data_IF_238935421334
#
_entry.id   IF_238935421334
#
_cell.length_a   1.000
_cell.length_b   1.000
_cell.length_c   1.000
_cell.angle_alpha   90.00
_cell.angle_beta   90.00
_cell.angle_gamma   90.00
#
_symmetry.space_group_name_H-M   'P 1'
#
loop_
_entity.id
_entity.type
_entity.pdbx_description
1 polymer ?
#
# COMPACT_ATOMS: atom_id res chain seq x y z
N UNK A 1 -9.62 0.68 -0.77
CA UNK A 1 -8.27 -0.94 -0.87
C UNK A 1 -6.85 0.54 -0.42
N UNK A 2 -6.48 -0.11 0.65
CA UNK A 2 -5.54 0.73 1.19
C UNK A 2 -4.01 0.79 -0.46
N UNK A 3 -3.80 1.70 -0.75
CA UNK A 3 -2.87 1.96 -2.24
C UNK A 3 -1.65 2.27 -1.30
N UNK A 4 -0.78 3.00 -2.30
CA UNK A 4 0.48 2.91 -1.68
C UNK A 4 1.23 3.74 -0.16
N UNK A 5 0.04 5.31 -0.02
CA UNK A 5 0.41 6.30 1.43
C UNK A 5 -0.23 5.19 2.13
N UNK A 6 -1.12 4.49 2.09
CA UNK A 6 -1.66 3.45 3.24
C UNK A 6 -0.72 2.55 3.60
N UNK A 7 -0.58 1.82 2.76
CA UNK A 7 1.08 0.83 2.98
C UNK A 7 2.40 1.43 3.77
N UNK A 8 2.50 2.95 3.14
CA UNK A 8 3.44 3.19 3.91
C UNK A 8 3.46 3.71 5.40
N UNK A 9 2.38 4.17 5.57
CA UNK A 9 1.89 4.15 7.11
C UNK A 9 1.82 2.82 7.88
N UNK A 10 1.01 2.50 7.35
CA UNK A 10 1.38 0.87 8.31
C UNK A 10 2.86 0.62 8.28
N UNK A 11 3.91 0.28 7.19
CA UNK A 11 5.08 0.08 7.20
C UNK A 11 5.91 1.03 8.58
N UNK A 12 5.33 1.83 8.53
CA UNK A 12 6.01 3.21 9.57
C UNK A 12 5.39 3.28 10.92
N UNK A 13 4.44 2.42 11.27
CA UNK A 13 3.77 2.32 12.44
C UNK A 13 4.25 1.10 12.88
N UNK A 14 4.11 0.26 11.80
CA UNK A 14 5.04 -1.37 12.31
C UNK A 14 6.24 -1.22 12.91
N UNK A 15 6.97 -0.64 12.21
CA UNK A 15 8.47 -0.51 12.86
C UNK A 15 9.17 -0.52 13.62
N UNK A 16 8.47 0.61 14.51
CA UNK A 16 9.18 0.49 16.23
C UNK A 16 9.24 -0.68 17.05
N UNK A 17 7.74 -1.90 16.63
CA UNK A 17 7.76 -2.83 17.31
C UNK A 17 8.44 -3.99 16.70
N UNK A 18 9.14 -4.40 15.14
CA UNK A 18 8.99 -5.24 14.58
C UNK A 18 10.55 -5.40 14.29
N UNK A 19 10.65 -3.93 13.66
CA UNK A 19 12.32 -3.98 13.02
C UNK A 19 13.57 -4.42 14.48
N UNK A 20 14.14 -5.22 14.20
CA UNK A 20 15.11 -5.39 15.72
C UNK A 20 14.30 -6.78 16.64
N UNK A 21 13.36 -7.25 16.20
CA UNK A 21 12.58 -8.25 17.03
C UNK A 21 12.85 -9.90 16.62
N UNK A 22 12.86 -10.17 17.74
CA UNK A 22 12.41 -11.76 17.12
C UNK A 22 10.95 -11.98 16.82
N UNK A 23 10.78 -12.87 15.85
CA UNK A 23 9.43 -13.76 15.46
C UNK A 23 9.57 -14.54 16.17
N UNK A 24 9.51 -14.86 17.48
CA UNK A 24 9.09 -16.04 18.10
C UNK A 24 8.01 -17.08 17.43
N UNK A 25 6.88 -16.59 17.27
CA UNK A 25 6.09 -17.51 16.42
C UNK A 25 4.93 -16.93 15.08
N UNK A 26 4.88 -17.38 14.38
CA UNK A 26 3.77 -16.49 13.22
C UNK A 26 2.68 -17.92 13.91
N UNK A 27 1.64 -16.71 14.37
CA UNK A 27 0.69 -18.07 14.09
C UNK A 27 -0.74 -17.45 13.02
N UNK A 28 -1.13 -18.66 12.41
CA UNK A 28 -2.01 -18.63 11.52
C UNK A 28 -3.60 -19.49 12.10
N UNK A 29 -4.67 -18.39 11.81
CA UNK A 29 -5.51 -19.02 12.79
C UNK A 29 -6.58 -19.41 11.25
N UNK A 30 -6.24 -19.99 10.26
CA UNK A 30 -6.81 -20.30 9.27
C UNK A 30 -5.72 -20.35 8.49
N UNK A 31 -5.94 -21.49 7.64
CA UNK A 31 -4.90 -22.03 6.29
C UNK A 31 -5.22 -21.06 5.03
N UNK A 32 -6.12 -20.10 4.85
CA UNK A 32 -5.94 -19.20 3.74
C UNK A 32 -6.78 -17.70 4.13
N UNK A 33 -6.44 -17.05 3.10
CA UNK A 33 -6.62 -15.66 3.10
C UNK A 33 -7.36 -15.23 1.71
N UNK A 34 -6.47 -14.73 0.72
CA UNK A 34 -7.47 -14.39 -0.67
C UNK A 34 -6.87 -15.93 -1.37
N UNK A 35 -5.64 -16.29 -1.06
CA UNK A 35 -4.97 -17.23 -1.44
C UNK A 35 -4.25 -18.07 -0.26
N UNK A 36 -3.99 -19.71 -0.28
CA UNK A 36 -3.74 -20.10 0.72
C UNK A 36 -2.54 -19.87 1.19
N UNK A 37 -1.78 -19.76 2.64
CA UNK A 37 -0.83 -19.56 2.44
C UNK A 37 0.24 -20.36 2.58
N UNK A 38 1.92 -20.16 1.78
CA UNK A 38 2.70 -21.36 1.87
C UNK A 38 2.40 -22.29 2.76
N UNK A 39 2.91 -23.18 1.97
CA UNK A 39 3.45 -24.78 3.03
C UNK A 39 4.11 -24.47 3.76
N UNK A 40 3.91 -24.58 5.27
CA UNK A 40 5.15 -24.56 6.22
C UNK A 40 5.48 -23.25 6.35
N UNK A 41 4.46 -22.43 6.22
CA UNK A 41 5.23 -20.81 6.21
C UNK A 41 5.10 -20.57 7.83
N UNK A 42 4.63 -20.96 8.93
CA UNK A 42 4.88 -20.26 10.00
C UNK A 42 5.91 -21.10 10.74
N UNK A 43 6.14 -22.06 9.94
CA UNK A 43 7.58 -22.63 10.35
C UNK A 43 8.96 -22.15 9.66
N UNK A 44 8.55 -21.45 8.73
CA UNK A 44 9.83 -21.17 7.99
C UNK A 44 10.68 -19.72 8.56
N UNK A 45 9.46 -18.88 9.30
CA UNK A 45 9.75 -17.68 9.50
C UNK A 45 9.61 -17.39 10.82
N UNK A 46 9.13 -18.46 12.21
CA UNK A 46 9.10 -18.50 13.23
C UNK A 46 10.79 -18.79 13.96
N UNK A 47 10.78 -17.83 14.35
CA UNK A 47 12.18 -18.05 15.25
C UNK A 47 13.36 -17.59 14.58
N UNK A 48 13.06 -16.56 13.47
CA UNK A 48 13.94 -15.47 13.05
C UNK A 48 13.69 -13.94 13.37
N UNK A 49 14.82 -13.92 13.35
CA UNK A 49 14.82 -12.37 13.77
C UNK A 49 14.23 -11.58 12.24
N UNK A 50 13.74 -10.17 12.78
CA UNK A 50 13.03 -8.65 11.95
C UNK A 50 14.12 -7.70 11.49
N UNK A 51 14.36 -7.89 10.70
CA UNK A 51 15.82 -6.93 10.42
C UNK A 51 15.45 -5.40 9.64
N UNK A 52 14.49 -5.53 9.08
CA UNK A 52 13.57 -4.74 8.71
C UNK A 52 12.39 -4.60 7.62
N UNK A 53 11.55 -3.87 7.86
CA UNK A 53 10.05 -3.05 7.21
C UNK A 53 10.86 -2.12 6.18
N UNK A 54 9.81 -3.17 4.94
CA UNK A 54 10.50 -1.70 3.37
C UNK A 54 8.90 -2.23 2.40
N UNK A 55 8.28 -1.72 1.72
CA UNK A 55 7.24 -1.36 0.75
C UNK A 55 8.21 -1.35 -0.33
N UNK A 56 7.28 -2.21 -1.32
CA UNK A 56 6.87 -2.03 -2.80
C UNK A 56 5.91 -1.86 -3.29
N UNK A 57 5.51 -0.50 -4.25
CA UNK A 57 4.15 -0.93 -4.24
C UNK A 57 2.86 -1.00 -3.28
N UNK A 58 2.16 -1.66 -3.31
CA UNK A 58 1.02 -1.87 -2.38
C UNK A 58 1.47 -3.08 -1.68
N UNK A 59 2.58 -3.17 -1.39
CA UNK A 59 3.09 -4.61 -0.71
C UNK A 59 3.87 -3.91 0.67
N UNK A 60 3.90 -4.80 1.38
CA UNK A 60 4.43 -4.56 3.02
C UNK A 60 5.32 -5.84 2.80
N UNK A 61 6.76 -5.51 3.11
CA UNK A 61 7.78 -5.99 2.65
C UNK A 61 8.41 -6.47 4.04
N UNK A 62 8.73 -7.58 5.00
CA UNK A 62 9.05 -7.75 6.13
C UNK A 62 10.47 -8.37 5.99
N UNK A 63 11.93 -8.21 6.03
CA UNK A 63 12.94 -9.21 6.24
C UNK A 63 13.07 -9.67 6.81
N UNK A 64 13.79 -10.63 7.04
CA UNK A 64 14.29 -11.99 7.83
C UNK A 64 15.78 -12.21 7.82
N UNK A 65 16.48 -12.36 9.44
CA UNK A 65 17.36 -11.95 9.25
C UNK A 65 18.42 -13.57 8.30
N UNK A 66 17.55 -14.72 7.73
CA UNK A 66 17.86 -15.55 7.23
C UNK A 66 17.97 -15.51 5.51
N UNK A 67 17.86 -14.12 4.96
CA UNK A 67 17.50 -13.40 3.80
C UNK A 67 16.02 -13.53 3.07
N UNK A 68 15.04 -14.62 4.12
CA UNK A 68 13.53 -14.36 3.34
C UNK A 68 12.77 -12.86 3.86
N UNK A 69 11.79 -12.93 2.93
CA UNK A 69 11.06 -11.76 3.45
C UNK A 69 9.89 -12.61 3.28
N UNK A 70 8.76 -11.69 4.35
CA UNK A 70 7.75 -12.11 4.45
C UNK A 70 6.57 -10.58 3.68
N UNK A 71 6.06 -11.20 2.51
CA UNK A 71 5.46 -10.53 1.39
C UNK A 71 4.34 -10.11 2.10
N UNK A 72 3.07 -9.00 2.34
CA UNK A 72 2.12 -8.88 2.66
C UNK A 72 1.16 -7.81 1.81
N UNK A 73 0.08 -8.33 1.25
CA UNK A 73 -1.20 -7.33 0.69
C UNK A 73 -2.16 -6.89 1.43
N UNK A 74 -2.50 -5.88 2.04
CA UNK A 74 -3.41 -5.53 2.57
C UNK A 74 -4.86 -5.90 1.89
N UNK A 75 -4.81 -5.92 0.47
CA UNK A 75 -6.55 -6.28 -0.09
C UNK A 75 -7.25 -5.33 -0.05
N UNK A 76 -8.51 -5.10 0.64
CA UNK A 76 -9.11 -3.74 0.31
C UNK A 76 -9.92 -3.87 1.93
N UNK A 77 -9.26 -4.76 3.10
CA UNK A 77 -9.89 -4.44 4.38
C UNK A 77 -8.85 -4.71 6.05
N UNK A 78 -7.65 -5.22 5.22
CA UNK A 78 -6.78 -5.74 5.84
C UNK A 78 -5.84 -4.81 6.11
N UNK A 79 -6.06 -4.53 8.27
CA UNK A 79 -4.91 -3.53 8.70
C UNK A 79 -4.15 -4.55 9.84
N UNK A 80 -3.46 -3.76 10.67
CA UNK A 80 -2.67 -4.25 11.30
C UNK A 80 -2.93 -3.56 12.49
N UNK A 81 -2.75 -4.49 14.01
CA UNK A 81 -3.18 -3.77 15.07
C UNK A 81 -1.87 -4.20 16.12
N UNK A 82 -1.05 -3.67 16.78
CA UNK A 82 -0.24 -3.49 17.83
C UNK A 82 -0.31 -4.08 19.37
N UNK A 83 -0.14 -5.07 20.12
CA UNK A 83 -0.57 -5.24 21.59
C UNK A 83 0.95 -5.15 22.16
N UNK A 84 1.45 -4.73 23.17
CA UNK A 84 2.59 -4.46 23.68
C UNK A 84 2.46 -4.72 25.05
N UNK A 85 2.52 -5.38 25.65
CA UNK A 85 2.81 -5.81 27.17
C UNK A 85 1.35 -5.66 27.98
N UNK A 86 1.13 -5.97 29.23
CA UNK A 86 -0.01 -6.24 29.96
C UNK A 86 -0.75 -5.20 30.17
N UNK A 87 0.13 -3.84 29.84
CA UNK A 87 -0.46 -2.21 30.09
C UNK A 87 -0.41 -1.50 29.06
N UNK A 88 -0.07 -2.03 28.29
CA UNK A 88 -0.18 -1.58 26.91
C UNK A 88 -2.00 -0.61 26.19
N UNK A 89 -1.49 0.82 26.95
CA UNK A 89 -2.12 1.37 26.36
C UNK A 89 -2.03 1.30 25.10
N UNK A 90 -2.73 0.71 24.08
CA UNK A 90 -2.89 1.30 22.93
C UNK A 90 -2.59 2.24 22.55
N UNK A 91 -1.73 2.58 21.80
CA UNK A 91 -1.18 4.01 21.25
C UNK A 91 -2.03 4.41 20.09
N UNK A 92 -2.70 5.59 20.96
CA UNK A 92 -3.76 6.52 20.19
C UNK A 92 -5.06 5.38 20.82
N UNK A 93 -6.15 6.63 21.56
CA UNK A 93 -7.41 6.25 21.68
C UNK A 93 -8.04 5.34 20.86
N UNK A 94 -8.51 4.25 20.44
CA UNK A 94 -9.14 3.56 19.65
C UNK A 94 -11.08 3.88 19.62
N UNK A 95 -11.27 5.14 19.16
CA UNK A 95 -12.52 5.73 19.72
C UNK A 95 -13.01 5.65 18.48
N UNK A 96 -13.34 4.58 17.52
CA UNK A 96 -14.51 4.08 17.02
C UNK A 96 -14.28 2.70 16.90
N UNK A 97 -15.75 2.23 17.23
CA UNK A 97 -16.08 0.83 17.43
C UNK A 97 -16.38 0.25 16.38
N UNK A 98 -15.50 0.02 15.41
CA UNK A 98 -15.37 -0.65 14.25
C UNK A 98 -14.65 -2.32 14.99
N UNK A 99 -15.66 -2.84 15.14
CA UNK A 99 -15.49 -3.98 15.67
C UNK A 99 -14.39 -4.60 15.01
N UNK A 100 -13.21 -4.40 15.80
CA UNK A 100 -11.62 -5.61 15.64
C UNK A 100 -12.47 -6.89 15.98
N UNK A 101 -13.63 -7.52 15.38
CA UNK A 101 -13.89 -8.20 15.81
C UNK A 101 -12.90 -9.62 15.70
N UNK A 102 -12.22 -10.27 16.78
CA UNK A 102 -11.48 -10.80 16.92
C UNK A 102 -11.46 -12.47 16.08
N UNK A 103 -12.69 -12.25 15.44
CA UNK A 103 -13.01 -13.75 14.75
C UNK A 103 -12.47 -13.25 13.05
N UNK A 104 -12.04 -11.76 12.79
CA UNK A 104 -11.50 -11.46 11.92
C UNK A 104 -9.55 -11.57 12.01
N UNK A 105 -9.41 -11.56 13.40
CA UNK A 105 -7.69 -11.76 13.43
C UNK A 105 -7.23 -13.17 12.54
N UNK A 106 -6.69 -12.83 11.59
CA UNK A 106 -6.07 -14.70 10.82
C UNK A 106 -4.49 -14.72 11.40
N UNK A 107 -3.86 -13.50 11.34
CA UNK A 107 -2.25 -14.04 11.54
C UNK A 107 -1.85 -13.26 12.66
N UNK A 108 -1.11 -13.80 13.44
CA UNK A 108 -0.49 -12.40 15.03
C UNK A 108 0.59 -13.25 14.39
N UNK A 109 1.57 -12.12 14.72
CA UNK A 109 3.25 -12.22 14.92
C UNK A 109 3.93 -12.14 16.28
N UNK A 110 4.10 -13.01 17.27
CA UNK A 110 4.39 -12.86 18.61
C UNK A 110 6.10 -12.58 18.39
N UNK A 111 6.23 -11.60 19.25
CA UNK A 111 7.23 -10.88 19.52
C UNK A 111 8.35 -10.80 20.34
N UNK A 112 9.49 -11.32 20.03
CA UNK A 112 10.53 -10.75 21.47
C UNK A 112 11.15 -9.79 20.81
N UNK A 113 10.74 -8.08 21.87
CA UNK A 113 11.87 -6.88 21.29
C UNK A 113 12.56 -6.73 22.14
N UNK A 114 13.50 -5.37 22.21
CA UNK A 114 13.52 -4.82 23.44
C UNK A 114 13.03 -4.34 24.50
N UNK A 115 12.20 -4.00 23.97
CA UNK A 115 11.10 -2.98 24.79
C UNK A 115 9.90 -4.44 25.67
N UNK A 116 10.01 -5.51 25.35
CA UNK A 116 9.11 -7.00 25.63
C UNK A 116 8.71 -7.60 24.51
N UNK A 117 7.92 -8.30 25.28
CA UNK A 117 6.75 -8.64 24.47
C UNK A 117 5.62 -8.42 23.43
N UNK A 118 5.54 -8.22 22.61
CA UNK A 118 4.70 -7.71 21.65
C UNK A 118 3.51 -9.05 20.93
N UNK A 119 2.61 -8.16 20.75
CA UNK A 119 1.66 -9.29 19.24
C UNK A 119 1.33 -7.99 18.39
N UNK A 120 1.53 -8.30 16.95
CA UNK A 120 1.09 -8.01 15.56
C UNK A 120 -0.33 -8.96 15.12
N UNK A 121 -0.82 -7.95 15.55
CA UNK A 121 -2.01 -9.33 14.48
C UNK A 121 -2.86 -8.42 13.36
N UNK A 122 -2.85 -9.12 12.49
CA UNK A 122 -3.44 -9.00 11.06
C UNK A 122 -5.19 -9.11 10.75
N UNK A 123 -6.00 -8.36 10.85
CA UNK A 123 -7.10 -8.05 11.02
C UNK A 123 -7.92 -8.06 9.38
N UNK A 124 -8.94 -9.09 8.43
CA UNK A 124 -9.00 -8.41 7.62
C UNK A 124 -10.50 -9.32 7.54
N UNK A 125 -11.27 -8.46 7.70
CA UNK A 125 -13.20 -8.97 7.34
C UNK A 125 -13.51 -9.49 6.11
N UNK A 126 -12.98 -9.00 4.95
CA UNK A 126 -13.39 -9.30 3.42
C UNK A 126 -12.23 -10.43 2.94
N UNK A 127 -11.10 -10.40 3.68
CA UNK A 127 -9.90 -11.76 3.62
C UNK A 127 -9.50 -11.68 1.89
N UNK A 128 -9.44 -10.53 1.46
CA UNK A 128 -8.96 -10.14 0.13
C UNK A 128 -7.42 -9.83 0.21
N UNK A 129 -7.11 -9.44 1.68
CA UNK A 129 -4.95 -9.46 2.03
C UNK A 129 -4.54 -10.86 1.24
N UNK A 130 -3.50 -10.86 1.38
CA UNK A 130 -2.67 -12.11 1.20
C UNK A 130 -1.20 -11.86 1.90
N UNK A 131 -0.66 -12.84 1.99
CA UNK A 131 0.79 -12.97 2.56
C UNK A 131 1.82 -14.28 1.82
N UNK A 132 2.99 -14.06 2.22
CA UNK A 132 3.63 -14.93 1.27
C UNK A 132 4.95 -14.79 1.96
N UNK A 133 5.87 -15.55 1.62
CA UNK A 133 7.23 -15.73 1.80
C UNK A 133 8.18 -16.11 0.68
N UNK A 134 9.29 -15.33 0.53
CA UNK A 134 9.89 -15.54 -0.77
C UNK A 134 11.58 -15.18 -0.46
N UNK A 135 12.73 -15.38 -0.86
CA UNK A 135 14.28 -14.92 -0.93
C UNK A 135 13.61 -13.43 -1.19
N UNK A 136 14.60 -12.94 -0.12
CA UNK A 136 14.86 -11.57 -0.54
C UNK A 136 15.39 -11.19 -2.08
N UNK A 137 16.60 -11.71 -2.37
CA UNK A 137 17.40 -12.10 -3.50
C UNK A 137 16.12 -12.12 -4.98
N UNK A 138 15.47 -13.10 -5.03
CA UNK A 138 14.21 -13.02 -5.92
C UNK A 138 13.38 -12.02 -6.36
N UNK A 139 13.24 -11.06 -5.66
CA UNK A 139 11.86 -10.67 -5.25
C UNK A 139 11.27 -9.46 -6.72
N UNK A 140 12.67 -9.38 -7.19
CA UNK A 140 12.55 -8.66 -8.25
C UNK A 140 11.80 -9.80 -9.40
N UNK A 141 11.95 -10.79 -9.47
CA UNK A 141 11.51 -11.87 -10.48
C UNK A 141 10.31 -12.25 -10.13
N UNK A 142 9.70 -12.16 -8.70
CA UNK A 142 8.81 -12.96 -8.28
C UNK A 142 7.33 -11.87 -9.14
N UNK A 143 6.20 -13.17 -9.21
CA UNK A 143 5.25 -12.43 -10.09
C UNK A 143 4.13 -11.86 -9.65
N UNK A 144 4.71 -11.05 -7.95
CA UNK A 144 3.88 -10.12 -7.78
C UNK A 144 4.36 -8.72 -7.83
N UNK A 145 5.93 -9.03 -8.31
CA UNK A 145 6.77 -7.62 -8.60
C UNK A 145 7.13 -7.59 -9.80
N UNK A 146 7.60 -8.46 -10.43
CA UNK A 146 8.93 -7.98 -11.83
C UNK A 146 8.21 -7.19 -13.19
N UNK A 147 6.51 -7.25 -13.34
CA UNK A 147 5.87 -6.76 -14.05
C UNK A 147 5.75 -5.06 -13.41
N UNK A 148 6.09 -4.14 -12.27
CA UNK A 148 5.66 -3.58 -11.71
C UNK A 148 6.30 -2.52 -12.05
N UNK A 149 5.75 -1.14 -12.61
CA UNK A 149 6.00 0.06 -12.73
C UNK A 149 6.82 0.65 -11.78
N UNK A 150 7.71 2.00 -12.28
CA UNK A 150 8.17 2.92 -11.48
C UNK A 150 7.57 3.18 -10.31
N UNK A 151 7.52 3.94 -9.14
CA UNK A 151 6.84 4.36 -7.88
C UNK A 151 7.19 5.54 -7.84
N UNK A 152 5.85 6.65 -7.67
CA UNK A 152 6.39 7.98 -7.97
C UNK A 152 6.89 8.44 -6.79
N UNK A 153 7.33 7.67 -5.74
CA UNK A 153 8.24 8.12 -5.12
C UNK A 153 9.65 8.20 -5.36
N UNK A 154 9.93 7.77 -6.25
CA UNK A 154 11.24 7.66 -7.08
C UNK A 154 11.61 8.62 -8.06
N UNK A 155 12.96 8.10 -8.48
CA UNK A 155 13.27 9.27 -9.66
C UNK A 155 12.91 8.45 -11.12
N UNK A 156 12.90 7.58 -11.32
CA UNK A 156 12.60 6.43 -12.58
C UNK A 156 10.97 7.45 -13.09
N UNK A 157 10.50 7.54 -12.63
CA UNK A 157 8.69 8.23 -12.90
C UNK A 157 8.79 9.70 -13.50
N UNK A 158 8.99 9.70 -14.40
CA UNK A 158 9.21 10.74 -15.44
C UNK A 158 8.48 11.18 -16.15
N UNK A 159 8.58 12.46 -17.38
CA UNK A 159 7.21 12.45 -18.10
C UNK A 159 7.50 11.83 -19.44
N UNK A 160 9.34 11.68 -19.86
CA UNK A 160 9.43 11.22 -20.84
C UNK A 160 9.46 9.66 -20.74
N UNK A 161 9.56 8.87 -19.40
CA UNK A 161 8.65 7.50 -19.56
C UNK A 161 7.40 7.69 -19.97
N UNK A 162 6.79 8.07 -19.20
CA UNK A 162 5.51 8.09 -19.24
C UNK A 162 4.79 8.31 -20.65
N UNK A 163 5.86 9.81 -21.48
CA UNK A 163 5.81 9.93 -22.73
C UNK A 163 5.58 8.59 -23.50
N UNK A 164 6.78 7.40 -23.68
CA UNK A 164 7.51 6.10 -23.96
C UNK A 164 5.79 5.15 -23.45
N UNK A 165 5.41 5.30 -22.81
CA UNK A 165 4.76 4.18 -22.23
C UNK A 165 2.88 4.44 -22.55
N UNK A 166 2.70 5.82 -23.29
CA UNK A 166 1.71 6.43 -23.44
C UNK A 166 1.35 6.62 -25.08
N UNK A 167 2.56 6.54 -25.58
CA UNK A 167 2.51 6.79 -27.39
C UNK A 167 1.48 6.18 -28.04
N UNK A 168 0.49 6.93 -28.60
CA UNK A 168 -0.03 5.92 -29.80
C UNK A 168 -1.41 5.33 -28.98
N UNK A 169 -1.41 5.11 -27.47
CA UNK A 169 -2.20 4.79 -26.63
C UNK A 169 -3.79 5.49 -26.99
N UNK A 170 -4.72 5.08 -27.22
CA UNK A 170 -6.74 5.18 -27.57
C UNK A 170 -7.11 4.59 -25.82
N UNK A 171 -6.39 4.32 -24.87
CA UNK A 171 -6.85 3.33 -23.85
C UNK A 171 -7.04 5.21 -22.54
N UNK A 172 -8.36 5.15 -21.95
CA UNK A 172 -8.42 6.44 -21.17
C UNK A 172 -7.30 6.33 -20.55
N UNK A 173 -7.08 8.08 -19.83
CA UNK A 173 -6.11 7.98 -19.13
C UNK A 173 -6.34 7.52 -17.88
N UNK A 174 -7.29 7.74 -16.81
CA UNK A 174 -7.62 7.16 -15.78
C UNK A 174 -7.11 6.06 -15.94
N UNK A 175 -7.34 4.30 -17.04
CA UNK A 175 -7.15 3.63 -16.89
C UNK A 175 -5.97 3.11 -17.16
N UNK A 176 -5.07 3.74 -17.78
CA UNK A 176 -3.04 3.72 -17.72
C UNK A 176 -2.71 4.77 -17.20
N UNK A 177 -3.03 5.30 -15.82
CA UNK A 177 -2.32 5.69 -14.47
C UNK A 177 -2.98 4.10 -13.68
N UNK A 178 -3.85 3.95 -13.70
CA UNK A 178 -3.92 2.92 -12.38
C UNK A 178 -3.26 1.51 -13.18
N UNK A 179 -3.23 0.91 -14.45
CA UNK A 179 -2.22 -0.03 -14.71
C UNK A 179 -0.53 -0.01 -13.62
N UNK A 180 -0.82 -1.16 -12.84
CA UNK A 180 0.64 -1.26 -12.46
C UNK A 180 1.68 -1.11 -12.90
N UNK A 181 1.51 -1.32 -14.36
CA UNK A 181 2.69 -1.54 -14.92
C UNK A 181 3.35 -0.45 -15.37
N UNK A 182 2.65 0.40 -15.62
CA UNK A 182 2.47 2.12 -16.07
C UNK A 182 3.51 2.84 -14.53
N UNK A 183 2.68 2.62 -13.45
CA UNK A 183 2.90 3.67 -12.21
C UNK A 183 2.85 2.55 -11.08
N UNK A 184 3.49 1.74 -10.39
CA UNK A 184 3.25 1.30 -9.66
C UNK A 184 2.41 1.91 -8.12
N UNK A 185 1.62 1.30 -7.11
CA UNK A 185 1.31 1.68 -5.87
C UNK A 185 -0.29 2.42 -6.02
N UNK A 186 -0.21 3.45 -7.29
CA UNK A 186 -1.10 4.26 -7.44
C UNK A 186 -2.79 3.47 -7.42
N UNK A 187 -3.30 3.91 -6.82
CA UNK A 187 -5.56 3.37 -7.04
C UNK A 187 -5.88 4.35 -7.52
N UNK A 188 -7.48 4.12 -7.22
CA UNK A 188 -8.47 5.17 -7.55
C UNK A 188 -8.53 6.27 -6.79
N UNK A 189 -8.07 6.89 -5.59
CA UNK A 189 -8.39 7.36 -5.08
C UNK A 189 -7.12 8.57 -5.47
N UNK A 190 -5.56 8.44 -5.74
CA UNK A 190 -4.35 9.06 -5.97
C UNK A 190 -4.71 9.08 -7.49
N UNK A 191 -5.20 8.70 -8.14
CA UNK A 191 -5.31 8.97 -9.64
C UNK A 191 -6.31 10.14 -10.01
N UNK A 192 -7.29 10.05 -9.15
CA UNK A 192 -8.67 10.68 -9.43
C UNK A 192 -7.99 12.47 -8.90
N UNK A 193 -7.62 12.17 -8.17
CA UNK A 193 -7.04 13.75 -7.67
C UNK A 193 -5.66 14.12 -8.24
N UNK A 194 -4.54 13.38 -8.97
CA UNK A 194 -3.75 13.81 -9.46
C UNK A 194 -4.45 14.49 -10.92
N UNK A 195 -5.21 13.21 -11.54
CA UNK A 195 -6.07 14.04 -12.63
C UNK A 195 -6.76 15.27 -12.13
N UNK A 196 -7.81 15.42 -11.28
CA UNK A 196 -8.11 16.74 -10.47
C UNK A 196 -6.88 17.93 -10.75
N UNK A 197 -5.75 17.73 -9.89
CA UNK A 197 -5.11 18.78 -9.85
C UNK A 197 -4.06 19.54 -11.33
N UNK A 198 -4.63 18.22 -12.00
CA UNK A 198 -3.77 18.06 -13.41
C UNK A 198 -4.70 19.25 -14.28
N UNK A 199 -5.56 19.16 -13.81
CA UNK A 199 -7.30 19.38 -15.30
C UNK A 199 -7.27 18.63 -16.14
N UNK A 200 -7.25 17.26 -16.18
CA UNK A 200 -7.49 16.21 -17.22
C UNK A 200 -8.29 15.24 -16.80
N UNK A 201 -9.05 15.47 -18.16
CA UNK A 201 -9.91 14.60 -18.25
C UNK A 201 -9.74 13.32 -18.25
N UNK A 202 -10.30 12.15 -16.96
CA UNK A 202 -9.75 11.03 -17.22
C UNK A 202 -10.34 9.55 -17.95
N UNK A 203 -11.28 10.31 -18.88
CA UNK A 203 -11.92 9.71 -20.05
C UNK A 203 -10.89 10.09 -21.46
N UNK A 204 -10.15 10.89 -21.35
CA UNK A 204 -9.11 11.65 -22.43
C UNK A 204 -8.00 9.88 -22.69
N UNK A 205 -7.92 10.07 -24.07
CA UNK A 205 -7.07 8.85 -24.19
C UNK A 205 -5.73 9.68 -23.85
N UNK A 206 -4.91 8.41 -23.38
CA UNK A 206 -3.85 8.52 -22.74
C UNK A 206 -2.17 9.06 -23.58
N UNK A 207 -2.66 8.58 -25.35
CA UNK A 207 -1.57 9.17 -26.16
C UNK A 207 -1.42 10.51 -26.60
N UNK A 208 -2.97 11.30 -26.44
CA UNK A 208 -3.17 12.19 -26.29
C UNK A 208 -2.08 13.70 -25.63
N UNK A 209 -1.48 13.10 -24.75
CA UNK A 209 -0.21 13.89 -24.12
C UNK A 209 1.11 13.65 -24.57
N UNK A 210 1.51 12.95 -26.12
CA UNK A 210 2.43 12.75 -26.17
C UNK A 210 2.61 13.42 -27.63
N UNK A 211 3.15 13.79 -28.20
CA UNK A 211 3.19 14.63 -29.59
C UNK A 211 3.93 13.36 -30.28
N UNK A 212 3.60 13.87 -31.96
CA UNK A 212 4.09 13.12 -32.91
C UNK A 212 5.61 12.56 -33.46
N UNK A 213 6.34 13.42 -32.32
CA UNK A 213 7.52 13.52 -31.76
C UNK A 213 8.06 12.56 -30.97
N UNK A 214 6.88 11.78 -30.38
CA UNK A 214 7.00 11.08 -28.97
C UNK A 214 7.60 11.95 -27.56
N UNK A 215 7.48 12.97 -27.48
CA UNK A 215 7.86 13.97 -26.69
C UNK A 215 6.37 14.27 -25.70
N UNK A 216 6.65 13.98 -24.38
CA UNK A 216 6.13 14.72 -23.29
C UNK A 216 5.03 16.06 -23.14
N UNK A 217 4.32 16.19 -23.90
CA UNK A 217 3.66 17.65 -23.82
C UNK A 217 3.27 18.43 -22.29
N UNK A 218 3.44 19.58 -22.51
CA UNK A 218 2.99 20.25 -21.31
C UNK A 218 2.30 19.70 -19.92
N UNK A 219 1.33 19.32 -20.23
CA UNK A 219 0.24 18.37 -19.50
C UNK A 219 0.15 17.01 -18.94
N UNK A 220 1.55 16.41 -19.57
CA UNK A 220 2.26 15.25 -19.03
C UNK A 220 3.08 15.73 -18.41
N UNK A 221 3.85 16.51 -18.26
CA UNK A 221 4.68 16.98 -17.18
C UNK A 221 4.20 17.92 -15.86
N UNK A 222 2.95 18.25 -15.91
CA UNK A 222 1.98 18.60 -15.15
C UNK A 222 1.15 17.44 -14.14
N UNK A 223 0.93 16.81 -15.00
CA UNK A 223 0.20 15.33 -14.07
C UNK A 223 1.31 14.64 -13.55
N UNK A 224 2.72 14.74 -13.94
CA UNK A 224 3.28 13.70 -13.31
C UNK A 224 4.29 14.33 -12.04
N UNK A 225 3.98 16.02 -12.23
CA UNK A 225 4.15 16.83 -11.14
C UNK A 225 2.88 16.90 -10.03
N UNK A 226 1.78 16.64 -10.01
CA UNK A 226 0.58 16.45 -9.41
C UNK A 226 0.55 14.86 -8.58
N UNK A 227 1.18 14.58 -9.71
CA UNK A 227 0.66 12.22 -8.94
C UNK A 227 2.20 12.18 -7.71
N UNK A 228 3.27 13.45 -8.07
CA UNK A 228 4.10 12.98 -6.95
C UNK A 228 3.80 13.80 -5.84
N UNK A 229 2.91 15.12 -5.68
CA UNK A 229 2.86 15.76 -5.25
C UNK A 229 1.85 15.07 -4.18
N UNK A 230 0.50 14.47 -4.84
CA UNK A 230 -0.53 13.92 -4.64
C UNK A 230 -0.03 13.15 -3.35
N UNK A 231 0.97 12.08 -3.71
CA UNK A 231 1.35 11.07 -2.79
C UNK A 231 2.17 11.44 -1.67
N UNK A 232 2.81 12.74 -1.84
CA UNK A 232 4.11 13.54 -0.75
C UNK A 232 2.64 13.47 0.15
N UNK A 233 1.61 14.50 -0.02
CA UNK A 233 0.88 14.70 0.56
C UNK A 233 0.18 13.83 1.73
N UNK A 234 0.01 12.80 0.74
CA UNK A 234 -0.80 11.22 1.26
C UNK A 234 -0.36 11.00 2.44
N UNK A 235 1.26 11.00 2.11
CA UNK A 235 2.26 9.75 3.17
C UNK A 235 2.07 10.80 4.21
N UNK A 236 2.39 12.05 4.02
CA UNK A 236 2.62 13.38 5.08
C UNK A 236 1.78 13.14 6.11
N UNK A 237 0.51 12.88 5.76
CA UNK A 237 -1.24 12.91 6.15
C UNK A 237 -1.38 11.63 6.67
N UNK A 238 -0.26 10.27 6.66
CA UNK A 238 -0.52 9.04 7.16
C UNK A 238 -2.23 8.64 6.72
N UNK A 239 -2.46 8.89 4.93
CA UNK A 239 -2.84 8.17 4.07
C UNK A 239 -4.30 8.79 3.91
N UNK A 240 -5.40 7.79 3.30
CA UNK A 240 -6.85 8.67 3.25
C UNK A 240 -7.61 8.37 4.20
N UNK A 241 -8.94 9.39 4.56
CA UNK A 241 -9.53 8.76 5.77
C UNK A 241 -10.50 7.94 4.97
N UNK A 242 -10.20 6.65 4.53
CA UNK A 242 -11.60 6.03 3.72
C UNK A 242 -11.89 5.34 4.88
N UNK A 243 -13.21 4.66 4.76
CA UNK A 243 -14.18 4.13 6.17
C UNK A 243 -13.18 2.60 6.34
N UNK A 244 -12.34 1.97 5.60
CA UNK A 244 -12.46 0.65 5.88
C UNK A 244 -10.87 1.10 5.88
N UNK A 245 -9.60 2.04 6.19
CA UNK A 245 -8.18 2.22 6.12
C UNK A 245 -8.21 3.02 7.69
N UNK A 246 -7.37 1.58 8.82
CA UNK A 246 -7.34 2.54 10.03
C UNK A 246 -5.66 2.46 10.15
N UNK A 247 -4.97 3.59 10.59
CA UNK A 247 -3.90 3.29 10.88
C UNK A 247 -3.67 2.09 12.16
N UNK A 248 -2.13 2.22 12.60
CA UNK A 248 -1.76 0.78 13.20
C UNK A 248 -2.34 1.44 14.82
N UNK A 249 -2.22 2.97 15.30
CA UNK A 249 -2.28 3.56 15.97
C UNK A 249 -4.14 3.42 16.32
N UNK A 250 -4.70 2.93 15.48
CA UNK A 250 -6.17 3.20 15.38
C UNK A 250 -6.75 4.24 14.80
N UNK A 251 -6.28 5.15 14.44
CA UNK A 251 -6.57 6.48 14.34
C UNK A 251 -6.94 6.55 12.35
N UNK A 252 -7.74 7.67 12.27
CA UNK A 252 -8.51 7.53 10.54
C UNK A 252 -7.00 8.84 10.09
N UNK A 253 -6.80 8.27 9.08
CA UNK A 253 -5.87 9.35 8.11
C UNK A 253 -6.41 10.19 7.95
N UNK A 254 -6.02 11.52 7.57
CA UNK A 254 -6.29 12.96 7.67
C UNK A 254 -5.77 13.18 6.47
N UNK A 255 -5.51 12.58 5.39
CA UNK A 255 -5.47 13.26 4.25
C UNK A 255 -6.56 13.70 3.63
N UNK A 256 -8.08 13.08 3.54
CA UNK A 256 -9.05 14.07 3.30
C UNK A 256 -9.23 15.60 3.89
N UNK A 257 -8.92 16.01 4.86
CA UNK A 257 -8.70 17.18 4.70
C UNK A 257 -7.95 18.51 4.66
N UNK A 258 -6.87 17.94 3.26
CA UNK A 258 -6.29 18.55 2.67
C UNK A 258 -6.97 18.45 1.44
N UNK A 259 -7.61 17.77 1.21
CA UNK A 259 -8.76 18.28 -0.34
C UNK A 259 -9.35 19.10 -0.34
N UNK A 260 -9.62 19.82 -0.98
CA UNK A 260 -10.53 20.75 -1.73
C UNK A 260 -11.25 20.00 -2.75
N UNK A 261 -12.03 19.01 -2.23
CA UNK A 261 -13.50 18.15 -2.87
C UNK A 261 -13.90 19.50 -3.59
N UNK A 262 -14.21 19.52 -4.78
CA UNK A 262 -15.10 19.72 -5.85
C UNK A 262 -16.50 18.29 -5.65
N UNK A 263 -17.74 18.64 -5.19
CA UNK A 263 -18.62 17.69 -5.31
C UNK A 263 -19.01 17.33 -6.91
N UNK A 264 -18.64 17.60 -7.61
CA UNK A 264 -18.68 17.78 -9.13
C UNK A 264 -17.79 16.29 -9.58
N UNK A 265 -16.63 15.51 -8.80
CA UNK A 265 -16.03 14.92 -9.21
C UNK A 265 -16.57 13.48 -8.92
N UNK A 266 -17.23 13.65 -8.23
CA UNK A 266 -18.36 12.40 -7.93
C UNK A 266 -19.31 12.07 -8.35
N UNK A 267 -20.02 12.91 -9.78
CA UNK A 267 -21.00 12.51 -9.95
C UNK A 267 -20.97 12.02 -11.31
N UNK A 268 -19.45 12.59 -11.90
CA UNK A 268 -19.24 11.61 -13.10
C UNK A 268 -18.56 9.93 -12.99
N UNK A 269 -18.08 9.46 -12.31
CA UNK A 269 -18.15 8.30 -11.53
C UNK A 269 -19.08 6.96 -11.39
N UNK A 270 -20.35 7.25 -11.23
CA UNK A 270 -21.73 6.99 -11.21
C UNK A 270 -22.47 7.00 -12.57
N UNK A 271 -22.38 7.63 -13.40
CA UNK A 271 -22.72 7.30 -14.93
C UNK A 271 -22.06 6.90 -15.72
N UNK A 272 -21.54 5.96 -15.99
CA UNK A 272 -21.43 5.01 -17.06
C UNK A 272 -21.00 3.34 -17.12
#
# INVERSE_FOLDING_TARGET
MPELPEVETVRRGLAPSMEGALLKQLELRRDDLRFPFPAGFSQAVSGRGITSLSRRAKYLLIDLDDGMTIVAHLGMSGSFRVEAGPSAATPGAFHHPRSKDEKHDHVVFHLAGASGDARVIYNDPRRFGFMDVVRRADITGHPFFRDLGPEPTGNELGADYLAERFAGKAQPLKSALLDQKNIAGLGNIYVCEALWRSHLSPVRAAGTLVTDAGKPKEELLRLVTAIREVIADAIAAGGSSLRDHIQTDGSLGYFQHSFSRSKSTRLNSSHI
#
